data_IF_876763847121
#
_entry.id   IF_876763847121
#
_cell.length_a   1.000
_cell.length_b   1.000
_cell.length_c   1.000
_cell.angle_alpha   90.00
_cell.angle_beta   90.00
_cell.angle_gamma   90.00
#
_symmetry.space_group_name_H-M   'P 1'
#
loop_
_entity.id
_entity.type
_entity.pdbx_description
1 polymer ?
#
# COMPACT_ATOMS: atom_id res chain seq x y z
N UNK A 1 -2.37 -14.61 21.31
CA UNK A 1 -3.23 -14.85 19.95
C UNK A 1 -2.86 -15.21 18.90
N UNK A 2 -3.50 -15.40 17.86
CA UNK A 2 -2.69 -15.16 16.45
C UNK A 2 -3.77 -14.04 15.64
N UNK A 3 -3.32 -13.13 15.42
CA UNK A 3 -3.80 -11.57 14.59
C UNK A 3 -3.18 -11.94 13.25
N UNK A 4 -4.21 -11.64 12.40
CA UNK A 4 -4.47 -11.77 11.00
C UNK A 4 -4.45 -9.86 11.01
N UNK A 5 -3.52 -9.09 9.86
CA UNK A 5 -3.39 -7.68 9.81
C UNK A 5 -3.31 -7.56 8.21
N UNK A 6 -4.54 -6.78 7.65
CA UNK A 6 -4.23 -6.54 5.96
C UNK A 6 -2.98 -5.74 6.14
N UNK A 7 -2.26 -5.50 4.89
CA UNK A 7 -1.04 -4.57 4.79
C UNK A 7 -1.95 -3.24 4.50
N UNK A 8 -2.63 -3.46 3.31
CA UNK A 8 -2.89 -1.66 2.10
C UNK A 8 -3.75 -1.40 2.63
N UNK A 9 -3.58 -0.12 2.81
CA UNK A 9 -4.48 0.69 3.95
C UNK A 9 -5.00 0.40 5.20
N UNK A 10 -4.39 -0.34 5.56
CA UNK A 10 -4.39 -0.70 6.94
C UNK A 10 -3.40 -0.12 7.74
N UNK A 11 -1.90 -1.21 7.03
CA UNK A 11 -0.56 -1.05 7.90
C UNK A 11 0.37 -0.06 7.12
N UNK A 12 -0.34 -0.05 5.56
CA UNK A 12 0.65 0.61 4.74
C UNK A 12 -0.45 1.98 4.24
N UNK A 13 0.34 2.91 4.09
CA UNK A 13 -0.25 3.92 3.53
C UNK A 13 -0.16 4.34 1.79
N UNK A 14 -1.32 3.15 1.57
CA UNK A 14 -0.83 2.77 0.05
C UNK A 14 -1.36 3.37 -0.85
N UNK A 15 -2.74 4.35 -0.52
CA UNK A 15 -3.31 5.24 -1.27
C UNK A 15 -2.66 6.67 -1.38
N UNK A 16 -1.91 7.17 -0.55
CA UNK A 16 -1.16 8.13 -1.13
C UNK A 16 0.45 7.61 -1.61
N UNK A 17 1.01 6.68 -1.02
CA UNK A 17 1.87 5.83 -2.56
C UNK A 17 1.26 6.42 -4.13
N UNK A 18 0.39 5.31 -3.95
CA UNK A 18 -0.42 5.60 -5.11
C UNK A 18 -0.96 6.34 -5.74
N UNK A 19 -1.72 7.48 -5.41
CA UNK A 19 -1.95 8.78 -5.36
C UNK A 19 -1.00 9.67 -5.72
N UNK A 20 0.26 9.51 -5.30
CA UNK A 20 1.57 10.42 -5.51
C UNK A 20 2.15 10.20 -6.93
N UNK A 21 2.39 8.52 -7.20
CA UNK A 21 2.79 7.94 -8.54
C UNK A 21 1.84 8.44 -9.41
N UNK A 22 0.65 8.26 -9.45
CA UNK A 22 -0.49 8.67 -10.38
C UNK A 22 -0.42 10.37 -10.60
N UNK A 23 0.12 11.10 -9.55
CA UNK A 23 0.23 12.51 -10.15
C UNK A 23 1.47 12.99 -10.51
N UNK A 24 2.90 11.94 -10.57
CA UNK A 24 3.95 11.94 -11.06
C UNK A 24 4.05 11.49 -12.63
N UNK A 25 3.09 10.60 -12.56
CA UNK A 25 3.19 9.55 -13.95
C UNK A 25 2.22 10.11 -15.17
N UNK A 26 0.88 10.94 -14.59
CA UNK A 26 -0.06 11.48 -15.68
C UNK A 26 0.05 13.08 -15.40
N UNK A 27 1.47 13.60 -14.59
CA UNK A 27 1.83 14.80 -14.76
C UNK A 27 0.35 16.10 -14.28
N UNK A 28 -0.35 15.60 -13.64
CA UNK A 28 -1.59 16.15 -13.00
C UNK A 28 -2.10 16.10 -11.25
N UNK A 29 -2.15 17.02 -10.94
CA UNK A 29 -3.47 16.71 -9.84
C UNK A 29 -3.99 15.40 -9.54
N UNK A 30 -3.96 14.32 -8.69
CA UNK A 30 -5.28 13.60 -8.74
C UNK A 30 -6.32 13.97 -7.35
N UNK A 31 -7.27 14.28 -8.14
CA UNK A 31 -8.74 14.13 -6.92
C UNK A 31 -9.30 13.23 -7.07
N UNK A 32 -9.88 12.82 -6.26
CA UNK A 32 -10.58 11.88 -5.47
C UNK A 32 -12.23 11.62 -5.64
N UNK A 33 -12.94 11.87 -6.31
CA UNK A 33 -13.92 11.82 -7.42
C UNK A 33 -15.13 11.14 -6.60
N UNK A 34 -14.40 9.93 -5.96
CA UNK A 34 -15.70 8.91 -4.97
C UNK A 34 -14.74 8.06 -3.93
N UNK A 35 -14.86 7.82 -3.36
CA UNK A 35 -14.62 6.86 -1.94
C UNK A 35 -14.57 5.57 -2.53
N UNK A 36 -14.08 4.99 -3.45
CA UNK A 36 -14.23 3.34 -4.04
C UNK A 36 -13.17 2.83 -3.83
N UNK A 37 -13.52 1.51 -3.32
CA UNK A 37 -11.72 0.39 -2.91
C UNK A 37 -11.33 0.87 -4.37
N UNK A 38 -11.80 0.42 -5.85
CA UNK A 38 -11.36 0.21 -7.55
C UNK A 38 -10.53 2.34 -7.38
N UNK A 39 -9.37 1.86 -7.38
CA UNK A 39 -8.31 2.66 -8.03
C UNK A 39 -8.98 4.07 -8.87
N UNK A 40 -9.12 3.04 -10.38
CA UNK A 40 -9.19 3.47 -11.01
C UNK A 40 -10.62 4.93 -11.00
N UNK A 41 -12.37 4.16 -10.38
CA UNK A 41 -13.08 4.88 -9.88
C UNK A 41 -12.62 6.23 -9.14
N UNK A 42 -11.82 5.46 -8.13
CA UNK A 42 -11.71 6.24 -6.76
C UNK A 42 -10.51 7.96 -7.23
N UNK A 43 -9.76 7.82 -8.64
CA UNK A 43 -9.62 8.73 -9.11
C UNK A 43 -9.79 9.69 -10.42
N UNK A 44 -10.84 8.91 -10.89
CA UNK A 44 -11.61 9.22 -12.31
C UNK A 44 -10.49 8.88 -13.69
N UNK A 45 -9.95 7.17 -13.45
CA UNK A 45 -8.76 7.54 -14.31
C UNK A 45 -9.68 6.83 -15.69
N UNK A 46 -9.46 6.82 -16.86
CA UNK A 46 -9.09 6.14 -17.69
C UNK A 46 -8.48 4.40 -17.81
N UNK A 47 -9.03 3.36 -18.36
CA UNK A 47 -8.14 2.15 -18.20
C UNK A 47 -6.79 2.16 -18.71
N UNK A 48 -6.11 3.45 -19.68
CA UNK A 48 -4.99 3.47 -20.23
C UNK A 48 -4.24 3.55 -19.01
N UNK A 49 -4.38 5.10 -18.81
CA UNK A 49 -3.89 5.60 -17.37
C UNK A 49 -4.02 4.72 -16.09
N UNK A 50 -4.93 4.44 -16.05
CA UNK A 50 -4.85 3.13 -14.97
C UNK A 50 -3.60 1.78 -15.11
N UNK A 51 -3.15 1.73 -15.86
CA UNK A 51 -2.00 0.74 -16.32
C UNK A 51 -0.60 1.44 -16.50
N UNK A 52 -1.10 2.88 -16.55
CA UNK A 52 0.25 3.65 -16.59
C UNK A 52 0.88 3.87 -15.31
N UNK A 53 -0.15 3.94 -14.17
CA UNK A 53 0.26 4.11 -13.26
C UNK A 53 0.90 3.18 -12.49
N UNK A 54 -0.17 1.97 -12.74
CA UNK A 54 0.79 0.75 -12.03
C UNK A 54 1.88 0.46 -12.95
N UNK A 55 2.60 0.30 -14.28
CA UNK A 55 3.50 0.29 -14.87
C UNK A 55 4.62 1.37 -13.76
N UNK A 56 4.12 2.89 -13.92
CA UNK A 56 5.08 3.42 -13.03
C UNK A 56 5.11 2.94 -11.46
N UNK A 57 4.32 2.60 -10.66
CA UNK A 57 4.57 2.31 -9.22
C UNK A 57 5.11 1.11 -8.99
N UNK A 58 5.12 0.37 -10.04
CA UNK A 58 5.93 -1.05 -10.11
C UNK A 58 7.98 -0.76 -10.31
N UNK A 59 7.68 0.44 -11.34
CA UNK A 59 9.27 0.77 -11.91
C UNK A 59 9.73 0.87 -10.77
N UNK A 60 9.19 2.08 -9.93
CA UNK A 60 9.19 3.41 -8.89
C UNK A 60 9.97 2.48 -7.71
N UNK A 61 9.33 1.10 -7.50
CA UNK A 61 9.92 -0.14 -7.00
C UNK A 61 8.72 0.42 -5.14
N UNK A 62 7.70 1.22 -5.24
CA UNK A 62 6.90 2.10 -4.47
C UNK A 62 6.15 1.13 -3.84
N UNK A 63 6.30 -0.75 -4.19
CA UNK A 63 5.61 -1.51 -2.73
C UNK A 63 6.45 -1.74 -1.64
N UNK A 64 7.59 -1.34 -1.92
CA UNK A 64 8.67 -1.60 -0.64
C UNK A 64 8.91 -0.33 -0.20
N UNK A 65 8.25 0.97 -0.69
CA UNK A 65 8.57 2.28 -0.08
C UNK A 65 7.38 2.82 0.34
N UNK A 66 6.00 2.25 0.07
CA UNK A 66 5.03 2.39 0.82
C UNK A 66 4.98 2.95 2.37
N UNK A 67 4.94 4.17 2.58
CA UNK A 67 4.92 4.78 3.77
C UNK A 67 4.12 3.79 5.02
N UNK A 68 4.64 3.49 6.18
CA UNK A 68 3.95 2.46 7.06
C UNK A 68 2.98 3.54 7.92
N UNK A 69 1.78 3.14 8.14
CA UNK A 69 0.56 4.16 8.72
C UNK A 69 1.05 4.30 10.48
N UNK A 70 2.16 5.17 11.23
CA UNK A 70 2.65 5.09 12.81
C UNK A 70 1.74 4.52 13.60
N UNK A 71 0.13 4.96 13.44
CA UNK A 71 -0.68 4.06 14.55
C UNK A 71 -0.99 2.62 14.35
N UNK A 72 -1.06 2.12 12.85
CA UNK A 72 -1.04 0.91 13.01
C UNK A 72 -0.11 0.25 13.53
N UNK A 73 1.34 0.75 13.09
CA UNK A 73 2.44 0.25 14.11
C UNK A 73 2.72 0.04 15.26
N UNK A 74 2.03 1.54 15.37
CA UNK A 74 2.06 1.13 17.44
C UNK A 74 1.25 0.21 17.55
N UNK A 75 -0.10 -0.19 17.13
CA UNK A 75 -0.75 -1.13 17.40
C UNK A 75 -0.05 -2.52 17.47
N UNK A 76 0.39 -3.06 16.28
CA UNK A 76 1.68 -4.12 15.83
C UNK A 76 2.36 -4.51 16.92
N UNK A 77 2.76 -3.42 17.50
CA UNK A 77 4.31 -3.56 18.56
C UNK A 77 3.42 -3.52 20.01
N UNK A 78 2.24 -3.14 20.22
CA UNK A 78 1.65 -3.34 21.30
C UNK A 78 1.41 -4.75 21.70
N UNK A 79 0.73 -5.45 20.14
CA UNK A 79 0.32 -6.82 20.33
C UNK A 79 1.05 -7.89 20.29
N UNK A 80 2.52 -7.47 19.89
CA UNK A 80 4.11 -8.35 20.14
C UNK A 80 4.07 -8.21 21.16
N UNK A 81 4.66 -7.09 22.09
CA UNK A 81 4.64 -7.37 23.62
C UNK A 81 3.76 -7.88 23.89
N UNK A 82 2.49 -7.76 23.76
CA UNK A 82 1.12 -8.38 24.89
C UNK A 82 1.67 -10.42 24.32
N UNK A 83 2.81 -10.25 23.68
CA UNK A 83 2.66 -11.92 23.31
C UNK A 83 2.00 -12.47 22.07
N UNK A 84 1.35 -11.36 21.81
CA UNK A 84 0.36 -12.70 20.46
C UNK A 84 1.55 -12.70 19.01
N UNK A 85 0.38 -13.31 18.41
CA UNK A 85 1.54 -13.70 16.93
C UNK A 85 0.53 -12.84 16.33
N UNK A 86 1.53 -11.95 15.39
CA UNK A 86 0.84 -10.94 14.15
C UNK A 86 1.09 -11.83 12.68
N UNK A 87 0.76 -11.72 12.44
CA UNK A 87 0.46 -12.45 10.58
C UNK A 87 0.04 -10.70 9.59
N UNK A 88 0.94 -10.69 8.85
CA UNK A 88 0.22 -9.90 7.89
C UNK A 88 -0.43 -10.50 6.04
N UNK A 89 -1.30 -10.00 6.06
CA UNK A 89 -2.19 -10.49 5.12
C UNK A 89 -1.94 -9.52 3.95
N UNK A 90 -1.53 -10.33 2.84
CA UNK A 90 -1.62 -8.78 1.44
C UNK A 90 -1.58 -9.83 0.00
N UNK A 91 -2.93 -8.75 -0.46
CA UNK A 91 -3.23 -10.07 -1.73
C UNK A 91 -1.93 -9.59 -3.30
N UNK A 92 -0.69 -9.46 -3.11
CA UNK A 92 0.02 -9.06 -3.81
C UNK A 92 0.35 -10.40 -4.85
N UNK A 93 0.77 -9.86 -6.32
CA UNK A 93 1.30 -10.84 -7.12
C UNK A 93 2.64 -11.52 -6.65
N UNK A 94 3.19 -12.74 -6.93
CA UNK A 94 4.60 -13.26 -6.42
C UNK A 94 5.31 -12.40 -6.57
N UNK A 95 5.66 -11.66 -8.21
CA UNK A 95 6.73 -10.46 -8.63
C UNK A 95 6.85 -9.24 -7.59
N UNK A 96 6.06 -9.48 -7.09
CA UNK A 96 6.14 -7.82 -6.08
C UNK A 96 5.93 -8.53 -4.51
N UNK A 97 5.97 -10.02 -4.53
CA UNK A 97 6.29 -10.07 -2.84
C UNK A 97 7.03 -10.25 -2.19
N UNK A 98 8.45 -9.54 -2.47
CA UNK A 98 9.54 -9.78 -2.00
C UNK A 98 10.06 -8.13 -1.76
N UNK A 99 9.32 -7.47 -3.01
CA UNK A 99 9.30 -5.91 -2.26
C UNK A 99 8.34 -5.62 -0.61
N UNK A 100 7.49 -6.39 -0.62
CA UNK A 100 6.46 -6.23 0.14
C UNK A 100 7.18 -6.78 1.26
N UNK A 101 7.87 -7.95 1.38
CA UNK A 101 9.05 -8.37 2.16
C UNK A 101 9.61 -7.63 2.43
N UNK A 102 10.46 -7.00 1.49
CA UNK A 102 11.35 -5.88 2.22
C UNK A 102 10.92 -4.72 3.30
N UNK A 103 9.40 -3.85 2.65
CA UNK A 103 8.92 -3.46 3.62
C UNK A 103 8.69 -3.64 4.73
N UNK A 104 7.95 -5.00 5.24
CA UNK A 104 7.59 -5.58 5.92
C UNK A 104 9.10 -5.84 7.05
N UNK A 105 10.16 -6.21 6.43
CA UNK A 105 11.46 -6.46 7.35
C UNK A 105 11.84 -5.06 8.04
N UNK A 106 11.67 -3.70 7.26
CA UNK A 106 11.70 -2.09 7.92
C UNK A 106 11.19 -2.45 9.20
N UNK A 107 10.17 -2.74 9.73
CA UNK A 107 9.34 -2.47 10.69
C UNK A 107 9.97 -3.05 11.91
N UNK A 108 10.40 -4.48 12.07
CA UNK A 108 11.47 -4.95 12.80
C UNK A 108 12.09 -3.83 13.60
#
# INVERSE_FOLDING_TARGET
MRIAIDADQVLFDFDAAWRMTAGQVLGRPMPKPAPTYHLMVRYGLTTSEYHKVWAGFEVMGMWARCPIIPEALDRVRMWLDMGHKVFVASAVDAHVREQREAALDRMA
#
